data_IF_709416437958
#
_entry.id   IF_709416437958
#
_cell.length_a   1.000
_cell.length_b   1.000
_cell.length_c   1.000
_cell.angle_alpha   90.00
_cell.angle_beta   90.00
_cell.angle_gamma   90.00
#
_symmetry.space_group_name_H-M   'P 1'
#
loop_
_entity.id
_entity.type
_entity.pdbx_description
1 polymer ?
#
# COMPACT_ATOMS: atom_id res chain seq x y z
N UNK A 1 4.02 9.37 -16.81
CA UNK A 1 4.10 8.34 -15.78
C UNK A 1 3.34 8.72 -14.96
N UNK A 2 2.87 7.65 -14.23
CA UNK A 2 1.94 7.38 -13.34
C UNK A 2 2.39 7.54 -11.99
N UNK A 3 2.38 8.61 -11.58
CA UNK A 3 2.27 9.37 -9.69
C UNK A 3 2.20 8.55 -8.88
N UNK A 4 1.09 7.95 -9.29
CA UNK A 4 0.27 6.84 -7.71
C UNK A 4 1.83 5.64 -8.26
N UNK A 5 1.92 4.84 -9.12
CA UNK A 5 2.93 3.90 -9.31
C UNK A 5 4.15 4.04 -8.78
N UNK A 6 4.77 5.40 -8.90
CA UNK A 6 6.00 5.74 -8.38
C UNK A 6 6.15 6.38 -6.91
N UNK A 7 5.03 6.89 -6.38
CA UNK A 7 5.02 6.81 -4.91
C UNK A 7 4.89 5.47 -4.30
N UNK A 8 3.96 4.66 -5.02
CA UNK A 8 4.20 2.97 -3.97
C UNK A 8 4.80 2.51 -4.10
N UNK A 9 5.81 2.61 -5.17
CA UNK A 9 6.94 2.08 -5.46
C UNK A 9 8.62 2.56 -4.35
N UNK A 10 8.15 3.87 -4.01
CA UNK A 10 8.60 4.85 -2.92
C UNK A 10 8.07 4.55 -1.62
N UNK A 11 6.91 4.24 -1.28
CA UNK A 11 6.64 3.75 0.12
C UNK A 11 6.94 1.96 0.45
N UNK A 12 6.96 1.51 -0.92
CA UNK A 12 7.30 -0.37 -0.38
C UNK A 12 9.10 -0.11 -0.03
N UNK A 13 10.11 1.15 -1.15
CA UNK A 13 11.44 1.10 -0.89
C UNK A 13 11.83 1.91 0.72
N UNK A 14 10.13 3.21 1.48
CA UNK A 14 10.92 3.08 2.29
C UNK A 14 10.83 2.39 3.59
N UNK A 15 9.82 1.62 3.37
CA UNK A 15 9.54 0.90 4.28
C UNK A 15 10.33 -0.26 4.43
N UNK A 16 10.90 -0.99 3.54
CA UNK A 16 11.70 -1.89 3.38
C UNK A 16 12.90 -1.80 4.12
N UNK A 17 13.52 0.05 4.03
CA UNK A 17 14.67 0.22 4.87
C UNK A 17 14.28 0.62 6.04
N UNK A 18 13.31 0.83 6.46
CA UNK A 18 12.51 0.88 7.95
C UNK A 18 12.46 -0.75 8.68
N UNK A 19 12.06 -1.42 7.47
CA UNK A 19 11.87 -2.55 8.13
C UNK A 19 13.22 -3.58 8.19
N UNK A 20 14.02 -3.54 7.48
CA UNK A 20 15.58 -4.07 7.75
C UNK A 20 16.41 -3.10 8.68
N UNK A 21 16.31 -1.93 8.70
CA UNK A 21 16.92 -0.89 9.97
C UNK A 21 16.36 -1.18 10.92
N UNK A 22 15.42 -2.14 11.90
CA UNK A 22 14.67 -2.15 13.31
C UNK A 22 15.19 -3.12 13.90
N UNK A 23 16.53 -2.93 14.37
CA UNK A 23 16.65 -3.99 15.25
C UNK A 23 15.86 -4.60 16.13
N UNK A 24 14.48 -4.87 16.04
CA UNK A 24 13.44 -5.34 17.12
C UNK A 24 12.36 -5.93 16.64
N UNK A 25 12.30 -6.87 17.82
CA UNK A 25 10.71 -7.63 17.49
C UNK A 25 9.71 -7.22 16.76
N UNK A 26 8.87 -7.97 15.56
CA UNK A 26 7.65 -7.17 15.35
C UNK A 26 6.20 -7.01 16.14
N UNK A 27 6.42 -6.90 16.98
CA UNK A 27 5.42 -6.58 18.19
C UNK A 27 5.69 -5.77 18.85
N UNK A 28 6.80 -4.86 19.23
CA UNK A 28 7.21 -3.56 19.05
C UNK A 28 6.28 -2.27 18.64
N UNK A 29 5.51 -2.06 18.55
CA UNK A 29 4.60 -0.93 17.69
C UNK A 29 4.76 0.35 18.90
N UNK A 30 5.69 1.28 18.19
CA UNK A 30 5.86 2.14 18.49
C UNK A 30 4.88 3.93 17.95
N UNK A 31 5.00 4.51 18.76
CA UNK A 31 4.40 5.76 17.89
C UNK A 31 4.82 6.35 16.20
N UNK A 32 6.04 5.81 16.18
CA UNK A 32 7.28 6.00 14.84
C UNK A 32 6.22 5.45 14.04
N UNK A 33 5.83 3.97 14.14
CA UNK A 33 5.39 2.82 12.77
C UNK A 33 3.99 4.00 12.45
N UNK A 34 2.95 4.64 13.48
CA UNK A 34 2.06 5.14 12.94
C UNK A 34 2.05 6.29 12.31
N UNK A 35 2.85 7.56 12.66
CA UNK A 35 3.79 8.17 11.75
C UNK A 35 4.08 7.92 10.73
N UNK A 36 5.15 7.12 10.71
CA UNK A 36 5.34 6.59 9.12
C UNK A 36 4.64 5.90 8.39
N UNK A 37 3.49 5.13 9.02
CA UNK A 37 2.15 4.55 8.17
C UNK A 37 1.09 6.33 7.61
N UNK A 38 0.82 7.14 8.44
CA UNK A 38 0.14 8.36 7.91
C UNK A 38 0.96 9.11 6.93
N UNK A 39 2.28 9.29 6.85
CA UNK A 39 3.11 9.55 6.10
C UNK A 39 2.88 9.17 4.60
N UNK A 40 3.62 8.26 4.62
CA UNK A 40 3.13 6.74 3.11
C UNK A 40 1.65 7.25 2.56
N UNK A 41 0.89 6.97 3.87
CA UNK A 41 -0.33 7.24 2.98
C UNK A 41 -1.15 8.61 2.35
N UNK A 42 -0.44 9.43 2.53
CA UNK A 42 -0.34 10.89 2.64
C UNK A 42 0.12 10.96 1.31
N UNK A 43 1.24 10.37 0.79
CA UNK A 43 1.82 10.30 -0.24
C UNK A 43 0.65 9.78 -1.16
N UNK A 44 0.38 8.86 -0.98
CA UNK A 44 -1.03 8.39 -2.11
C UNK A 44 -1.95 8.49 -2.21
N UNK A 45 -2.98 9.88 -1.60
CA UNK A 45 -3.29 10.82 -1.91
C UNK A 45 -2.77 11.83 -2.72
N UNK A 46 -1.54 12.44 -2.33
CA UNK A 46 -1.19 13.59 -3.27
C UNK A 46 -0.61 12.66 -4.68
N UNK A 47 -0.08 11.16 -4.89
CA UNK A 47 -0.55 10.58 -6.20
C UNK A 47 -1.47 10.42 -6.60
N UNK A 48 -2.61 10.58 -6.35
CA UNK A 48 -3.68 10.70 -7.01
C UNK A 48 -4.56 11.75 -7.71
N UNK A 49 -3.90 12.60 -6.72
CA UNK A 49 -4.16 14.29 -6.81
C UNK A 49 -2.98 14.77 -7.92
N UNK A 50 -1.77 14.23 -7.99
CA UNK A 50 -1.09 14.47 -9.37
C UNK A 50 -1.19 14.18 -10.67
N UNK A 51 -2.09 12.78 -10.15
CA UNK A 51 -2.84 12.11 -11.38
C UNK A 51 -3.35 12.95 -12.17
N UNK A 52 -4.37 13.30 -11.32
CA UNK A 52 -5.77 14.12 -11.70
C UNK A 52 -4.97 15.64 -12.23
N UNK A 53 -4.37 16.03 -11.50
CA UNK A 53 -3.55 17.27 -12.03
C UNK A 53 -3.05 17.38 -13.66
N UNK A 54 -2.38 16.13 -14.06
CA UNK A 54 -1.67 15.87 -15.09
C UNK A 54 -3.09 15.12 -16.03
N UNK A 55 -3.76 15.75 -16.10
CA UNK A 55 -5.13 14.89 -16.65
C UNK A 55 -4.57 13.70 -17.19
N UNK A 56 -4.67 12.22 -16.46
CA UNK A 56 -4.57 11.06 -16.02
C UNK A 56 -5.78 10.51 -16.39
N UNK A 57 -6.22 9.42 -16.55
CA UNK A 57 -7.22 8.58 -16.60
C UNK A 57 -7.10 8.11 -15.12
N UNK A 58 -8.52 7.92 -14.93
CA UNK A 58 -8.69 6.97 -13.60
C UNK A 58 -8.56 5.72 -13.27
N UNK A 59 -8.13 5.68 -14.35
CA UNK A 59 -7.49 4.14 -14.83
C UNK A 59 -6.15 3.74 -14.53
N UNK A 60 -5.14 5.13 -14.79
CA UNK A 60 -3.75 5.44 -13.95
C UNK A 60 -4.13 5.04 -12.35
N UNK A 61 -5.21 5.71 -12.01
CA UNK A 61 -5.22 5.39 -10.24
C UNK A 61 -5.24 3.97 -9.96
N UNK A 62 -6.47 3.21 -10.24
CA UNK A 62 -6.76 1.87 -10.18
C UNK A 62 -5.78 0.96 -10.46
N UNK A 63 -4.38 1.36 -10.80
CA UNK A 63 -3.85 0.08 -11.59
C UNK A 63 -3.07 -0.61 -10.31
N UNK A 64 -2.47 0.19 -9.22
CA UNK A 64 -1.83 -0.52 -8.28
C UNK A 64 -3.28 -1.04 -7.21
N UNK A 65 -4.42 -0.88 -7.44
CA UNK A 65 -5.04 -1.70 -6.79
C UNK A 65 -5.31 -2.70 -7.21
N UNK A 66 -5.60 -3.31 -8.68
CA UNK A 66 -5.59 -4.40 -9.17
C UNK A 66 -4.49 -5.21 -9.13
N UNK A 67 -3.12 -4.82 -9.06
CA UNK A 67 -1.39 -5.25 -8.68
C UNK A 67 -1.82 -5.77 -7.44
N UNK A 68 -2.47 -5.07 -6.72
CA UNK A 68 -2.50 -5.57 -5.12
C UNK A 68 -3.62 -6.53 -5.18
N UNK A 69 -5.14 -6.43 -5.28
CA UNK A 69 -6.05 -7.67 -5.72
C UNK A 69 -5.60 -8.69 -6.43
N UNK A 70 -4.73 -8.82 -7.09
CA UNK A 70 -4.01 -10.34 -7.68
C UNK A 70 -2.89 -10.68 -6.72
N UNK A 71 -2.31 -9.47 -6.36
CA UNK A 71 -1.25 -10.47 -5.11
C UNK A 71 -1.73 -10.85 -3.55
N UNK A 72 -3.10 -10.27 -3.46
CA UNK A 72 -4.08 -11.24 -2.38
C UNK A 72 -4.32 -12.31 -2.46
N UNK A 73 -5.47 -12.33 -3.87
CA UNK A 73 -5.68 -13.55 -4.28
C UNK A 73 -4.61 -14.82 -4.06
N UNK A 74 -3.41 -14.15 -5.10
CA UNK A 74 -2.16 -15.11 -5.17
C UNK A 74 -1.62 -15.39 -3.63
N UNK A 75 -1.46 -14.64 -2.69
CA UNK A 75 -1.41 -14.76 -1.25
C UNK A 75 -2.52 -15.82 -0.45
N UNK A 76 -3.50 -15.48 -0.67
CA UNK A 76 -4.87 -16.84 -0.25
C UNK A 76 -4.62 -18.11 -0.93
N UNK A 77 -4.40 -17.89 -2.12
CA UNK A 77 -4.15 -19.49 -2.87
C UNK A 77 -2.66 -19.73 -2.27
N UNK A 78 -1.60 -19.17 -2.20
CA UNK A 78 -0.18 -19.74 -1.54
C UNK A 78 -0.68 -20.19 -0.40
N UNK A 79 -0.93 -19.44 0.69
CA UNK A 79 -1.42 -20.13 1.66
C UNK A 79 -2.20 -21.71 1.69
N UNK A 80 -3.65 -21.47 1.16
CA UNK A 80 -3.97 -22.86 1.07
C UNK A 80 -2.99 -24.15 0.51
N UNK A 81 -1.78 -23.75 -0.49
CA UNK A 81 -1.17 -24.86 -1.05
C UNK A 81 0.68 -24.99 -0.92
N UNK A 82 0.64 -23.76 -0.03
CA UNK A 82 2.01 -23.40 0.28
C UNK A 82 1.95 -23.92 1.60
N UNK A 83 1.21 -24.74 2.52
CA UNK A 83 1.75 -25.54 3.91
C UNK A 83 2.55 -26.89 3.24
N UNK A 84 2.41 -27.31 1.76
CA UNK A 84 3.34 -28.04 1.23
C UNK A 84 3.95 -27.37 0.17
N UNK A 85 4.20 -25.92 0.31
CA UNK A 85 5.41 -25.69 -0.83
C UNK A 85 6.33 -24.82 0.14
N UNK A 86 6.74 -25.59 1.19
CA UNK A 86 7.57 -24.54 2.49
C UNK A 86 9.32 -24.74 1.58
N UNK A 87 9.44 -23.84 0.64
CA UNK A 87 10.85 -24.08 0.28
C UNK A 87 11.70 -23.13 0.64
N UNK A 88 11.10 -22.12 1.03
CA UNK A 88 12.12 -21.04 2.31
C UNK A 88 11.61 -21.15 3.71
N UNK A 89 11.67 -22.12 4.47
CA UNK A 89 11.12 -21.88 5.71
C UNK A 89 12.05 -20.36 6.63
N UNK A 90 11.21 -19.69 7.01
CA UNK A 90 12.22 -18.66 8.22
C UNK A 90 12.24 -19.34 9.49
N UNK A 91 13.14 -19.30 10.57
CA UNK A 91 12.91 -19.85 11.54
C UNK A 91 11.91 -19.30 12.64
N UNK A 92 10.49 -20.45 12.53
CA UNK A 92 9.42 -19.87 13.13
C UNK A 92 8.08 -20.91 12.57
N UNK A 93 8.55 -21.39 11.17
CA UNK A 93 7.52 -22.59 10.10
C UNK A 93 6.73 -21.17 9.14
N UNK A 94 7.35 -19.96 9.43
CA UNK A 94 6.74 -19.23 8.60
C UNK A 94 7.04 -19.32 7.13
N UNK A 95 6.80 -19.31 6.25
CA UNK A 95 7.04 -18.96 4.46
C UNK A 95 7.70 -17.69 4.49
N UNK A 96 9.18 -17.60 3.98
CA UNK A 96 9.35 -16.83 3.66
C UNK A 96 8.95 -15.61 2.67
N UNK A 97 8.18 -16.63 1.27
CA UNK A 97 7.54 -15.94 0.35
C UNK A 97 6.26 -14.90 1.15
N UNK A 98 5.85 -15.87 1.99
CA UNK A 98 4.71 -15.39 2.48
C UNK A 98 4.72 -13.89 2.89
N UNK A 99 5.95 -13.82 4.00
CA UNK A 99 6.74 -12.69 4.69
C UNK A 99 6.91 -11.32 3.41
N UNK A 100 7.41 -11.84 2.64
CA UNK A 100 7.75 -11.01 1.62
C UNK A 100 6.91 -10.63 0.92
N UNK A 101 6.07 -11.29 0.50
CA UNK A 101 4.63 -11.27 -0.30
C UNK A 101 3.94 -9.90 0.54
N UNK A 102 3.72 -10.07 2.03
CA UNK A 102 2.79 -9.23 3.00
C UNK A 102 3.60 -7.92 3.21
N UNK A 103 5.34 -8.23 3.24
CA UNK A 103 6.24 -6.52 3.19
C UNK A 103 5.65 -6.03 2.41
N UNK A 104 5.44 -6.86 0.69
CA UNK A 104 5.87 -6.00 -0.64
C UNK A 104 4.38 -5.61 -0.75
N UNK A 105 3.38 -6.60 -0.17
CA UNK A 105 1.56 -6.23 -0.05
C UNK A 105 1.26 -4.86 0.16
N UNK A 106 1.66 -4.60 1.25
CA UNK A 106 1.14 -2.99 2.07
C UNK A 106 1.91 -2.89 2.92
N UNK A 107 3.44 -2.74 3.22
CA UNK A 107 4.49 -2.34 4.53
C UNK A 107 3.81 -0.92 4.70
N UNK A 108 3.61 -0.27 4.13
CA UNK A 108 2.99 1.28 4.24
C UNK A 108 1.82 1.24 5.28
N UNK A 109 1.08 0.14 5.65
CA UNK A 109 0.00 0.03 6.79
C UNK A 109 0.22 -1.07 7.64
N UNK A 110 1.91 -1.53 7.66
CA UNK A 110 2.09 -2.45 8.53
C UNK A 110 1.61 -1.88 10.25
N UNK A 111 1.31 -0.88 10.51
CA UNK A 111 0.75 -0.74 12.16
C UNK A 111 -0.49 -1.43 12.22
N UNK A 112 -1.24 -0.77 11.29
CA UNK A 112 -2.55 -1.44 11.48
C UNK A 112 -2.92 -2.57 11.18
N UNK A 113 -1.93 -3.42 10.18
CA UNK A 113 -2.04 -5.05 9.68
C UNK A 113 -1.61 -5.43 11.15
N UNK A 114 -0.90 -4.93 11.70
CA UNK A 114 -0.45 -5.78 13.21
C UNK A 114 -1.45 -5.65 14.29
N UNK A 115 -1.91 -5.45 14.28
CA UNK A 115 -3.30 -5.14 15.35
C UNK A 115 -4.25 -5.80 14.32
N UNK A 116 -4.58 -5.71 13.30
CA UNK A 116 -5.79 -6.43 13.10
C UNK A 116 -5.55 -7.83 12.79
N UNK A 117 -4.26 -8.38 12.80
CA UNK A 117 -4.12 -9.50 12.61
C UNK A 117 -4.88 -11.08 13.04
N UNK A 118 -5.41 -10.62 14.45
CA UNK A 118 -6.29 -11.24 15.83
C UNK A 118 -7.27 -11.25 14.59
N UNK A 119 -8.03 -10.76 13.58
CA UNK A 119 -9.17 -10.94 13.00
C UNK A 119 -9.47 -11.20 11.28
N UNK A 120 -8.60 -11.50 10.66
CA UNK A 120 -8.48 -12.37 9.50
C UNK A 120 -9.28 -10.52 8.31
N UNK A 121 -9.15 -9.70 9.14
CA UNK A 121 -9.50 -8.28 8.41
C UNK A 121 -7.93 -7.68 8.12
N UNK A 122 -7.03 -8.33 8.34
CA UNK A 122 -5.19 -7.58 8.45
C UNK A 122 -5.26 -7.56 6.85
N UNK A 123 -5.72 -8.81 6.26
CA UNK A 123 -5.48 -8.70 4.64
C UNK A 123 -6.31 -7.60 3.58
N UNK A 124 -7.66 -7.98 4.12
CA UNK A 124 -8.56 -6.83 3.38
C UNK A 124 -8.43 -5.11 3.47
N UNK A 125 -8.35 -4.85 4.36
CA UNK A 125 -8.14 -3.40 4.67
C UNK A 125 -7.21 -2.61 3.69
N UNK A 126 -5.70 -3.58 3.88
CA UNK A 126 -5.25 -2.46 2.94
C UNK A 126 -5.40 -2.41 1.44
N UNK A 127 -5.65 -3.50 0.93
CA UNK A 127 -6.28 -3.49 -0.64
C UNK A 127 -7.93 -2.79 -0.66
N UNK A 128 -8.54 -2.56 0.61
CA UNK A 128 -9.56 -1.46 0.50
C UNK A 128 -8.41 -0.06 0.65
N UNK A 129 -7.63 0.08 1.29
CA UNK A 129 -6.70 1.68 1.38
C UNK A 129 -5.81 1.81 0.10
N UNK A 130 -5.81 0.88 -0.52
CA UNK A 130 -4.73 1.05 -1.65
C UNK A 130 -5.71 1.80 -3.22
N UNK A 131 -7.05 1.05 -2.86
CA UNK A 131 -8.02 1.80 -3.29
C UNK A 131 -8.45 2.92 -3.53
N UNK A 132 -8.85 3.31 -2.06
CA UNK A 132 -9.16 4.39 -1.27
C UNK A 132 -8.72 5.87 -1.25
N UNK A 133 -7.21 5.78 -1.25
CA UNK A 133 -6.52 6.61 -0.77
C UNK A 133 -5.99 7.54 -2.16
N UNK A 134 -5.54 6.84 -3.24
CA UNK A 134 -5.25 7.27 -4.42
C UNK A 134 -6.44 7.80 -5.03
N UNK A 135 -7.82 7.18 -4.78
CA UNK A 135 -8.67 7.95 -5.11
C UNK A 135 -9.22 8.86 -4.51
N UNK A 136 -9.26 9.35 -3.41
CA UNK A 136 -9.65 10.13 -2.47
C UNK A 136 -8.67 11.54 -3.33
N UNK A 137 -7.11 11.23 -3.95
CA UNK A 137 -6.35 12.74 -4.25
C UNK A 137 -6.85 12.81 -5.17
N UNK A 138 -7.24 12.04 -6.05
CA UNK A 138 -7.75 12.06 -7.34
C UNK A 138 -9.38 13.06 -7.52
N UNK A 139 -10.16 12.80 -6.92
CA UNK A 139 -11.39 13.06 -6.28
C UNK A 139 -11.22 14.76 -5.84
N UNK A 140 -9.97 15.06 -4.54
CA UNK A 140 -10.16 16.28 -4.88
C UNK A 140 -9.55 17.09 -5.84
N UNK A 141 -8.70 16.92 -6.24
CA UNK A 141 -8.22 17.74 -7.68
C UNK A 141 -9.51 17.66 -8.45
N UNK A 142 -10.36 16.77 -9.08
CA UNK A 142 -11.92 16.99 -9.60
C UNK A 142 -12.49 18.07 -9.22
N UNK A 143 -12.83 18.05 -7.49
CA UNK A 143 -13.70 18.56 -6.74
C UNK A 143 -13.29 20.38 -6.88
N UNK A 144 -12.11 20.38 -6.77
CA UNK A 144 -10.75 21.65 -6.79
C UNK A 144 -11.44 22.51 -8.10
N UNK A 145 -11.22 21.57 -9.54
CA UNK A 145 -10.64 22.07 -10.77
C UNK A 145 -12.84 22.72 -11.17
N UNK A 146 -13.45 21.94 -10.24
CA UNK A 146 -15.01 21.66 -10.73
C UNK A 146 -15.14 23.59 -9.83
N UNK A 147 -14.97 23.41 -8.91
CA UNK A 147 -15.01 24.68 -8.12
C UNK A 147 -14.09 25.89 -8.56
N UNK A 148 -13.08 25.57 -9.34
CA UNK A 148 -12.19 26.80 -9.95
C UNK A 148 -11.80 26.55 -11.41
N UNK A 149 -12.69 26.88 -12.30
CA UNK A 149 -11.92 26.45 -13.25
C UNK A 149 -10.89 27.32 -14.12
N UNK A 150 -10.47 28.35 -13.45
CA UNK A 150 -9.12 29.05 -13.61
C UNK A 150 -7.95 28.42 -13.48
N UNK A 151 -8.25 27.29 -12.47
CA UNK A 151 -7.04 26.30 -12.44
C UNK A 151 -6.68 24.86 -13.48
N UNK A 152 -7.70 25.27 -14.10
CA UNK A 152 -8.14 24.15 -15.54
C UNK A 152 -6.65 24.51 -16.44
N UNK A 153 -6.45 25.94 -16.24
CA UNK A 153 -5.84 26.57 -17.64
C UNK A 153 -4.24 26.54 -17.66
N UNK A 154 -3.93 26.18 -16.35
CA UNK A 154 -2.35 26.95 -15.65
C UNK A 154 -1.87 25.43 -15.63
N UNK A 155 -1.81 24.46 -17.25
CA UNK A 155 -1.67 23.48 -16.75
C UNK A 155 -1.11 23.40 -18.30
#
# INVERSE_FOLDING_TARGET
MNYVTVIYLLNLLVYAIYFFGKSGSEVDISPVNYTISAIMSFFLILGGYLNAKKNMTYRSVLWMFFVNVLFFVMSGLFDQFGNDFNLFSTVGNDSFIFTLALIVYNGYLFPLIVNLDKTGFALLLPVLLSFILPSLGYWIRKITVTKNPDLAEEN
#
